data_IF_939554613856
#
_entry.id   IF_939554613856
#
_cell.length_a   1.000
_cell.length_b   1.000
_cell.length_c   1.000
_cell.angle_alpha   90.00
_cell.angle_beta   90.00
_cell.angle_gamma   90.00
#
_symmetry.space_group_name_H-M   'P 1'
#
loop_
_entity.id
_entity.type
_entity.pdbx_description
1 polymer ?
#
# COMPACT_ATOMS: atom_id res chain seq x y z
N UNK A 1 -26.79 -45.09 -29.54
CA UNK A 1 -26.36 -44.51 -30.86
C UNK A 1 -25.65 -43.47 -31.06
N UNK A 2 -24.90 -43.91 -31.85
CA UNK A 2 -22.90 -43.24 -31.91
C UNK A 2 -23.75 -42.43 -33.56
N UNK A 3 -23.27 -41.49 -33.95
CA UNK A 3 -23.54 -40.61 -34.88
C UNK A 3 -22.24 -40.03 -35.60
N UNK A 4 -21.95 -39.91 -36.84
CA UNK A 4 -20.73 -39.60 -36.94
C UNK A 4 -19.18 -40.46 -36.27
N UNK A 5 -18.29 -39.71 -36.62
CA UNK A 5 -17.11 -40.93 -36.84
C UNK A 5 -16.35 -42.09 -36.84
N UNK A 6 -15.60 -42.78 -36.44
CA UNK A 6 -15.44 -44.51 -36.47
C UNK A 6 -16.84 -45.36 -36.20
N UNK A 7 -17.57 -44.74 -35.12
CA UNK A 7 -18.31 -45.95 -34.65
C UNK A 7 -19.99 -45.24 -35.04
N UNK A 8 -20.17 -44.63 -36.14
CA UNK A 8 -21.14 -43.94 -36.87
C UNK A 8 -22.76 -45.07 -36.99
N UNK A 9 -23.26 -45.08 -36.76
CA UNK A 9 -24.64 -46.12 -37.00
C UNK A 9 -24.54 -46.91 -35.68
N UNK A 10 -23.47 -47.43 -35.08
CA UNK A 10 -23.25 -48.60 -33.94
C UNK A 10 -24.35 -47.94 -32.59
N UNK A 11 -25.07 -49.31 -32.20
CA UNK A 11 -25.88 -48.83 -30.87
C UNK A 11 -25.30 -50.18 -30.29
N UNK A 12 -25.29 -49.64 -28.40
CA UNK A 12 -24.86 -50.42 -27.94
C UNK A 12 -26.01 -50.46 -26.45
N UNK A 13 -26.60 -51.53 -26.28
CA UNK A 13 -27.48 -51.84 -25.25
C UNK A 13 -27.13 -52.83 -23.93
N UNK A 14 -26.04 -53.34 -23.87
CA UNK A 14 -25.26 -53.83 -22.28
C UNK A 14 -24.67 -52.87 -21.56
N UNK A 15 -25.15 -52.98 -20.73
CA UNK A 15 -24.70 -51.89 -19.68
C UNK A 15 -23.46 -51.56 -19.16
N UNK A 16 -22.40 -52.79 -18.97
CA UNK A 16 -21.47 -52.92 -19.25
C UNK A 16 -20.41 -51.37 -20.18
N UNK A 17 -20.94 -51.75 -21.73
CA UNK A 17 -19.96 -50.65 -22.70
C UNK A 17 -21.24 -49.43 -22.60
N UNK A 18 -22.20 -49.60 -22.61
CA UNK A 18 -23.01 -48.44 -22.07
C UNK A 18 -22.59 -47.59 -20.74
N UNK A 19 -22.20 -47.86 -19.95
CA UNK A 19 -21.43 -47.35 -18.63
C UNK A 19 -19.98 -46.81 -19.16
N UNK A 20 -19.00 -47.98 -20.22
CA UNK A 20 -17.89 -47.98 -20.56
C UNK A 20 -17.90 -46.20 -21.39
N UNK A 21 -18.88 -45.86 -22.22
CA UNK A 21 -18.62 -45.02 -22.68
C UNK A 21 -19.60 -43.59 -22.44
N UNK A 22 -20.03 -43.71 -21.23
CA UNK A 22 -20.77 -42.79 -21.11
C UNK A 22 -19.64 -42.22 -19.41
N UNK A 23 -19.02 -42.92 -19.04
CA UNK A 23 -17.86 -42.36 -18.38
C UNK A 23 -16.82 -41.65 -19.07
N UNK A 24 -16.82 -42.47 -20.22
CA UNK A 24 -16.01 -41.37 -20.97
C UNK A 24 -16.44 -39.77 -22.06
N UNK A 25 -17.63 -39.94 -22.30
CA UNK A 25 -18.17 -38.81 -22.43
C UNK A 25 -18.49 -37.43 -21.39
N UNK A 26 -18.05 -38.05 -20.01
CA UNK A 26 -17.71 -37.00 -19.71
C UNK A 26 -16.43 -35.61 -19.37
N UNK A 27 -15.60 -36.38 -19.90
CA UNK A 27 -14.79 -35.58 -20.62
C UNK A 27 -14.76 -35.00 -22.17
N UNK A 28 -16.01 -34.88 -22.19
CA UNK A 28 -16.18 -34.90 -23.80
C UNK A 28 -16.54 -35.47 -24.57
N UNK A 29 -15.79 -35.10 -26.29
CA UNK A 29 -15.97 -36.04 -27.41
C UNK A 29 -14.83 -37.76 -27.25
N UNK A 30 -15.43 -38.53 -27.48
CA UNK A 30 -14.55 -39.53 -27.37
C UNK A 30 -13.58 -39.93 -28.59
N UNK A 31 -12.46 -39.65 -28.06
CA UNK A 31 -11.38 -40.14 -29.38
C UNK A 31 -10.46 -41.72 -28.88
N UNK A 32 -10.16 -42.77 -29.90
CA UNK A 32 -9.23 -43.43 -29.99
C UNK A 32 -7.72 -42.98 -29.29
N UNK A 33 -7.17 -43.37 -28.81
CA UNK A 33 -5.70 -43.20 -28.19
C UNK A 33 -4.85 -44.29 -27.75
N UNK A 34 -3.56 -44.14 -28.98
CA UNK A 34 -2.50 -45.24 -28.66
C UNK A 34 -1.60 -44.43 -27.22
N UNK A 35 -1.78 -46.17 -26.61
CA UNK A 35 -1.09 -45.54 -25.63
C UNK A 35 0.42 -46.85 -25.62
N UNK A 36 0.84 -47.64 -26.53
CA UNK A 36 1.59 -48.13 -26.42
C UNK A 36 2.86 -47.68 -27.10
N UNK A 37 2.91 -46.46 -28.18
CA UNK A 37 4.15 -45.61 -29.20
C UNK A 37 4.68 -45.39 -27.55
N UNK A 38 4.16 -44.71 -27.03
CA UNK A 38 4.80 -43.33 -25.68
C UNK A 38 4.70 -44.47 -24.29
N UNK A 39 4.20 -45.12 -24.36
CA UNK A 39 4.12 -46.15 -23.07
C UNK A 39 3.55 -44.99 -21.73
N UNK A 40 2.38 -44.81 -22.41
CA UNK A 40 1.08 -43.09 -21.72
C UNK A 40 0.73 -44.38 -20.81
N UNK A 41 0.94 -43.21 -19.63
CA UNK A 41 0.44 -43.48 -18.34
C UNK A 41 -0.90 -43.60 -17.94
N UNK A 42 -2.03 -42.78 -18.69
CA UNK A 42 -3.11 -42.03 -18.93
C UNK A 42 -3.51 -41.27 -18.01
N UNK A 43 -2.59 -40.14 -17.68
CA UNK A 43 -2.62 -39.29 -16.33
C UNK A 43 -2.57 -37.92 -17.66
N UNK A 44 -3.34 -36.97 -17.12
CA UNK A 44 -3.01 -35.27 -17.70
C UNK A 44 -2.11 -34.67 -17.77
N UNK A 45 -1.61 -33.79 -18.58
CA UNK A 45 -0.25 -32.95 -18.51
C UNK A 45 -0.54 -31.61 -18.76
N UNK A 46 -0.14 -31.05 -18.51
CA UNK A 46 -0.06 -29.03 -18.84
C UNK A 46 0.41 -28.75 -20.45
N UNK A 47 -0.39 -27.92 -20.83
CA UNK A 47 0.52 -27.68 -22.43
C UNK A 47 1.17 -26.27 -22.31
N UNK A 48 2.17 -26.01 -23.17
CA UNK A 48 2.89 -25.36 -23.45
C UNK A 48 2.41 -23.77 -22.78
N UNK A 49 0.99 -23.52 -23.17
CA UNK A 49 0.47 -22.64 -22.69
C UNK A 49 0.36 -22.41 -21.27
N UNK A 50 0.45 -23.64 -20.89
CA UNK A 50 -0.10 -23.45 -19.37
C UNK A 50 1.48 -23.24 -18.18
N UNK A 51 2.53 -23.79 -19.35
CA UNK A 51 4.23 -23.38 -18.61
C UNK A 51 4.46 -22.39 -18.58
N UNK A 52 4.12 -21.81 -19.62
CA UNK A 52 4.93 -20.24 -20.31
C UNK A 52 3.77 -19.44 -19.35
N UNK A 53 2.35 -19.57 -19.00
CA UNK A 53 1.75 -18.47 -18.01
C UNK A 53 2.48 -18.50 -16.65
N UNK A 54 2.54 -19.89 -16.23
CA UNK A 54 3.07 -19.99 -14.70
C UNK A 54 4.44 -19.64 -14.68
N UNK A 55 5.35 -19.82 -15.41
CA UNK A 55 6.84 -19.28 -15.28
C UNK A 55 7.02 -17.41 -15.47
N UNK A 56 5.75 -16.62 -16.65
CA UNK A 56 6.01 -15.70 -16.82
C UNK A 56 5.03 -14.08 -15.32
N UNK A 57 4.21 -15.35 -14.89
CA UNK A 57 3.30 -15.06 -13.78
C UNK A 57 4.63 -14.86 -12.22
N UNK A 58 5.19 -16.10 -12.45
CA UNK A 58 6.04 -16.39 -11.39
C UNK A 58 7.10 -15.15 -11.28
N UNK A 59 7.76 -15.34 -12.06
CA UNK A 59 8.93 -14.14 -12.55
C UNK A 59 8.43 -12.58 -12.69
N UNK A 60 7.62 -12.44 -12.87
CA UNK A 60 6.79 -11.29 -12.96
C UNK A 60 6.54 -10.30 -11.61
N UNK A 61 6.38 -11.72 -10.47
CA UNK A 61 6.20 -10.95 -9.32
C UNK A 61 7.86 -11.20 -8.65
N UNK A 62 7.99 -11.95 -9.03
CA UNK A 62 9.90 -11.81 -8.43
C UNK A 62 10.47 -10.56 -9.27
N UNK A 63 10.50 -10.13 -10.26
CA UNK A 63 10.43 -8.93 -10.59
C UNK A 63 9.73 -7.14 -9.78
N UNK A 64 8.75 -7.64 -9.71
CA UNK A 64 7.69 -6.56 -8.75
C UNK A 64 8.82 -6.19 -7.31
N UNK A 65 9.11 -7.74 -6.80
CA UNK A 65 9.82 -7.35 -5.45
C UNK A 65 11.22 -6.94 -5.63
N UNK A 66 12.03 -7.46 -6.90
CA UNK A 66 12.94 -6.40 -7.12
C UNK A 66 13.68 -5.25 -7.55
N UNK A 67 12.44 -4.55 -8.34
CA UNK A 67 11.90 -3.41 -8.32
C UNK A 67 12.03 -2.79 -7.24
N UNK A 68 10.96 -2.81 -6.46
CA UNK A 68 10.53 -2.37 -5.19
C UNK A 68 11.90 -2.29 -3.99
N UNK A 69 12.46 -3.40 -4.14
CA UNK A 69 13.90 -3.26 -3.38
C UNK A 69 15.03 -2.46 -3.85
N UNK A 70 15.57 -2.38 -5.58
CA UNK A 70 16.24 -1.46 -5.51
C UNK A 70 16.50 -0.09 -6.16
N UNK A 71 14.59 0.00 -6.22
CA UNK A 71 14.02 1.52 -5.98
C UNK A 71 14.11 1.93 -4.18
N UNK A 72 13.80 1.15 -4.06
CA UNK A 72 14.02 2.00 -2.35
C UNK A 72 15.72 1.95 -2.17
N UNK A 73 15.70 1.20 -2.44
CA UNK A 73 18.49 1.16 -2.17
C UNK A 73 18.89 2.30 -2.77
N UNK A 74 17.91 2.71 -3.86
CA UNK A 74 18.39 3.74 -4.81
C UNK A 74 18.04 5.32 -4.24
N UNK A 75 16.57 5.09 -3.62
CA UNK A 75 16.80 6.23 -3.14
C UNK A 75 16.70 7.07 -1.58
N UNK A 76 17.09 5.74 -0.85
CA UNK A 76 17.40 5.87 0.70
C UNK A 76 18.71 5.34 0.82
N UNK A 77 19.57 5.79 0.29
CA UNK A 77 21.00 5.36 -0.28
C UNK A 77 22.05 6.03 1.09
N UNK A 78 21.43 7.21 1.35
CA UNK A 78 22.49 7.65 2.14
C UNK A 78 21.69 7.29 3.51
N UNK A 79 20.93 6.70 3.80
CA UNK A 79 20.45 6.04 5.43
C UNK A 79 20.54 4.62 5.09
N UNK A 80 21.02 3.95 4.00
CA UNK A 80 21.01 2.53 4.30
C UNK A 80 22.24 1.47 5.26
N UNK A 81 22.96 2.50 5.44
CA UNK A 81 23.79 1.78 6.92
C UNK A 81 23.67 2.52 8.18
N UNK A 82 22.43 2.67 8.51
CA UNK A 82 22.01 3.51 9.40
C UNK A 82 21.73 4.83 9.54
N UNK A 83 20.56 5.35 10.48
CA UNK A 83 20.15 6.38 10.56
C UNK A 83 21.26 7.37 11.03
N UNK A 84 21.12 9.27 10.99
CA UNK A 84 21.92 9.72 11.79
C UNK A 84 21.38 9.80 13.30
N UNK A 85 22.53 9.81 14.21
CA UNK A 85 22.41 9.34 15.76
C UNK A 85 22.01 10.30 16.59
N UNK A 86 22.26 11.48 15.66
CA UNK A 86 21.85 13.17 16.18
C UNK A 86 20.05 13.35 15.43
N UNK A 87 19.30 12.77 15.38
CA UNK A 87 17.97 12.84 15.00
C UNK A 87 16.73 13.30 15.48
N UNK A 88 17.28 13.40 16.85
CA UNK A 88 16.01 13.51 18.19
C UNK A 88 15.24 14.84 17.61
N UNK A 89 15.80 15.97 17.37
CA UNK A 89 14.67 16.96 17.56
C UNK A 89 14.14 16.81 16.30
N UNK A 90 14.70 16.48 15.18
CA UNK A 90 13.68 16.71 13.63
C UNK A 90 12.23 15.59 14.22
N UNK A 91 12.40 14.82 14.83
CA UNK A 91 11.17 13.76 14.98
C UNK A 91 10.17 14.15 16.30
N UNK A 92 10.61 15.77 16.75
CA UNK A 92 9.86 15.72 17.88
C UNK A 92 8.21 16.39 17.20
N UNK A 93 7.16 15.49 17.80
CA UNK A 93 5.78 15.93 17.56
C UNK A 93 5.62 18.13 17.78
N UNK A 94 5.41 18.30 16.47
CA UNK A 94 5.00 19.75 16.82
C UNK A 94 5.80 21.25 16.61
N UNK A 95 7.47 20.45 16.79
CA UNK A 95 8.56 21.10 16.74
C UNK A 95 8.93 21.87 15.27
N UNK A 96 7.94 21.46 14.13
CA UNK A 96 8.11 22.25 12.71
C UNK A 96 6.45 22.38 12.28
N UNK A 97 7.02 23.40 11.65
CA UNK A 97 5.88 23.50 10.38
C UNK A 97 5.64 22.70 9.42
N UNK A 98 7.28 22.11 8.80
CA UNK A 98 7.12 21.37 8.12
C UNK A 98 7.69 20.36 8.14
N UNK A 99 7.37 18.65 8.45
CA UNK A 99 8.24 17.14 8.45
C UNK A 99 9.22 17.87 7.83
N UNK A 100 10.68 17.00 8.28
CA UNK A 100 11.66 17.56 7.22
C UNK A 100 12.54 18.27 7.29
N UNK A 101 12.32 19.69 7.65
CA UNK A 101 12.76 20.81 7.32
C UNK A 101 12.61 21.83 8.26
N UNK A 102 14.36 21.60 8.88
CA UNK A 102 15.13 22.30 10.04
C UNK A 102 14.71 23.93 9.69
N UNK A 103 14.57 24.60 9.02
CA UNK A 103 14.48 26.32 8.44
C UNK A 103 12.74 26.20 8.98
N UNK A 104 12.16 25.43 9.19
CA UNK A 104 10.16 26.09 9.72
C UNK A 104 10.09 25.45 11.37
N UNK A 105 11.52 25.58 11.90
CA UNK A 105 10.97 25.57 13.38
C UNK A 105 9.89 26.35 14.03
N UNK A 106 9.27 25.64 14.96
CA UNK A 106 7.77 26.72 15.25
C UNK A 106 8.07 27.38 16.25
N UNK A 107 8.07 29.00 16.40
CA UNK A 107 8.74 29.91 17.27
C UNK A 107 7.77 29.74 18.13
N UNK A 108 8.30 29.60 19.71
CA UNK A 108 7.18 29.59 20.34
C UNK A 108 6.28 30.43 20.31
N UNK A 109 5.04 30.88 20.14
CA UNK A 109 3.43 31.70 19.78
C UNK A 109 4.21 33.47 20.20
N UNK A 110 4.20 34.03 19.01
CA UNK A 110 4.58 35.38 18.77
C UNK A 110 3.33 36.39 19.67
N UNK A 111 2.03 35.26 19.93
CA UNK A 111 1.24 35.39 21.10
C UNK A 111 1.71 35.95 22.38
N UNK A 112 2.35 35.21 23.11
CA UNK A 112 2.66 35.09 24.66
C UNK A 112 2.86 36.51 24.61
N UNK A 113 4.31 36.37 23.75
CA UNK A 113 5.38 37.98 23.98
C UNK A 113 4.46 39.44 23.68
N UNK A 114 3.40 39.20 22.37
CA UNK A 114 2.67 40.36 22.33
C UNK A 114 1.57 40.45 23.24
N UNK A 115 0.91 39.17 23.81
CA UNK A 115 -0.30 39.38 25.13
C UNK A 115 0.36 39.60 26.58
N UNK A 116 1.72 39.35 26.56
CA UNK A 116 2.70 40.09 27.54
C UNK A 116 3.25 41.80 27.86
N UNK A 117 3.10 42.25 26.05
CA UNK A 117 3.84 43.12 25.78
C UNK A 117 2.13 44.14 26.25
N UNK A 118 1.60 44.01 25.73
CA UNK A 118 -0.09 44.77 25.29
C UNK A 118 -0.27 44.94 27.23
N UNK A 119 -0.39 43.81 27.82
CA UNK A 119 -1.23 43.98 29.57
C UNK A 119 0.23 44.73 29.86
N UNK A 120 1.64 44.97 29.47
CA UNK A 120 2.69 45.77 30.51
C UNK A 120 2.01 46.90 29.99
N UNK A 121 1.36 47.09 28.79
CA UNK A 121 1.39 48.46 28.26
C UNK A 121 0.31 49.40 28.66
N UNK A 122 -0.99 48.45 28.52
CA UNK A 122 -2.23 48.84 29.59
C UNK A 122 -1.71 48.77 30.94
N UNK A 123 -1.60 48.30 31.78
CA UNK A 123 -0.48 48.35 33.31
C UNK A 123 -0.09 49.61 33.33
N UNK A 124 0.65 49.98 32.18
CA UNK A 124 1.24 51.17 32.35
C UNK A 124 0.47 52.82 32.29
N UNK A 125 -0.48 52.22 31.26
CA UNK A 125 -1.53 53.40 30.87
C UNK A 125 -2.75 53.46 31.91
N UNK A 126 -2.92 52.40 32.95
CA UNK A 126 -3.81 52.39 33.66
C UNK A 126 -2.92 53.30 35.24
N UNK A 127 -1.77 52.74 35.48
CA UNK A 127 -0.85 53.65 36.53
C UNK A 127 -0.85 55.02 36.16
N UNK A 128 -0.54 55.40 34.73
CA UNK A 128 -1.12 56.60 34.53
C UNK A 128 -1.97 57.42 34.57
N UNK A 129 -3.04 56.74 34.39
CA UNK A 129 -4.65 57.23 34.87
C UNK A 129 -4.77 57.27 36.15
N UNK A 130 -4.34 56.66 36.92
CA UNK A 130 -4.44 56.75 38.51
C UNK A 130 -3.33 57.63 39.21
N UNK A 131 -2.09 57.80 38.55
CA UNK A 131 -1.53 59.47 39.21
C UNK A 131 -2.57 60.58 38.25
N UNK A 132 -2.81 60.34 37.69
CA UNK A 132 -3.62 62.23 36.55
C UNK A 132 -4.54 62.00 37.44
N UNK A 133 -5.61 61.13 37.66
CA UNK A 133 -6.41 61.13 38.91
C UNK A 133 -6.50 61.40 40.43
N UNK A 134 -5.17 61.34 40.87
CA UNK A 134 -4.40 61.90 41.95
C UNK A 134 -3.95 63.05 42.08
N UNK A 135 -3.52 63.40 40.79
CA UNK A 135 -3.25 64.96 41.12
C UNK A 135 -4.60 65.89 40.88
N UNK A 136 -5.40 65.78 40.48
CA UNK A 136 -6.68 66.40 40.29
C UNK A 136 -7.71 66.38 41.56
N UNK A 137 -7.31 65.67 42.23
CA UNK A 137 -7.99 65.04 43.48
C UNK A 137 -7.75 66.85 44.30
N UNK A 138 -6.77 67.64 44.80
CA UNK A 138 -6.59 68.60 45.36
C UNK A 138 -7.44 69.71 44.60
N UNK A 139 -7.53 69.51 43.36
CA UNK A 139 -7.90 70.62 42.58
C UNK A 139 -9.65 71.58 42.85
N UNK A 140 -10.14 70.01 42.73
CA UNK A 140 -11.66 69.74 42.77
C UNK A 140 -12.47 69.77 44.15
N UNK A 141 -11.64 70.17 45.35
CA UNK A 141 -12.34 70.27 46.43
C UNK A 141 -11.86 71.41 47.20
N UNK A 142 -11.76 72.89 46.34
CA UNK A 142 -11.92 74.18 46.68
C UNK A 142 -13.18 74.99 46.15
#
# INVERSE_FOLDING_TARGET
MFYGGELNGISYSDPTTVKKYARRAQLGEIFELDRATLKSDGVFRSSPRGWFTFGHASFALLFFFGHIWHGARTLFRDVFAGIDPDLDAQVEFGAFQKLGDPTTRRQETTHLLVFKNIKSIVRRKLNRQSREKHNWLPILKG
#
